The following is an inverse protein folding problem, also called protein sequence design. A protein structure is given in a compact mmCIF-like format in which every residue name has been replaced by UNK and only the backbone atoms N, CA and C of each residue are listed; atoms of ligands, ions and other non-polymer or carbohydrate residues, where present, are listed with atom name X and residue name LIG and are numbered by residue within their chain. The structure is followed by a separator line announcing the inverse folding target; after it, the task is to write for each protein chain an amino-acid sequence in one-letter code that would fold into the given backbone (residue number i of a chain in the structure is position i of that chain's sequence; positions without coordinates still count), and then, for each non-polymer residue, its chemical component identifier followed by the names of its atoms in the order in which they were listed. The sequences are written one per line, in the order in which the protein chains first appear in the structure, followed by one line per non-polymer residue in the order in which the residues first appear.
data_IF_936631159159
#
_entry.id   IF_936631159159
#
_cell.length_a   1.000
_cell.length_b   1.000
_cell.length_c   1.000
_cell.angle_alpha   90.00
_cell.angle_beta   90.00
_cell.angle_gamma   90.00
#
_symmetry.space_group_name_H-M   'P 1'
#
loop_
_entity.id
_entity.type
_entity.pdbx_description
1 polymer ?
#
# COMPACT_ATOMS: atom_id res chain seq x y z
N UNK A 1 31.80 -11.36 -60.76
CA UNK A 1 30.75 -9.92 -60.94
C UNK A 1 30.00 -10.63 -59.66
N UNK A 2 30.22 -12.44 -59.62
CA UNK A 2 29.35 -12.66 -58.90
C UNK A 2 29.80 -12.51 -56.84
N UNK A 3 30.99 -11.94 -56.58
CA UNK A 3 31.26 -11.56 -55.48
C UNK A 3 30.88 -10.24 -54.91
N UNK A 4 30.59 -9.46 -56.00
CA UNK A 4 30.44 -8.02 -56.25
C UNK A 4 28.91 -8.14 -55.68
N UNK A 5 28.20 -8.98 -56.15
CA UNK A 5 26.73 -8.92 -56.14
C UNK A 5 26.68 -9.51 -54.28
N UNK A 6 27.46 -10.25 -54.08
CA UNK A 6 27.21 -10.99 -52.63
C UNK A 6 27.21 -9.77 -51.45
N UNK A 7 28.43 -9.27 -51.71
CA UNK A 7 28.80 -7.92 -51.04
C UNK A 7 28.00 -6.93 -50.49
N UNK A 8 27.21 -6.64 -51.97
CA UNK A 8 25.83 -5.90 -52.00
C UNK A 8 25.09 -6.42 -51.34
N UNK A 9 24.82 -7.35 -51.14
CA UNK A 9 23.76 -8.20 -50.64
C UNK A 9 23.82 -8.12 -49.10
N UNK A 10 24.91 -8.34 -49.03
CA UNK A 10 25.26 -8.27 -47.20
C UNK A 10 25.05 -7.06 -46.54
N UNK A 11 25.50 -6.22 -47.33
CA UNK A 11 25.49 -4.58 -46.61
C UNK A 11 24.45 -4.42 -46.45
N UNK A 12 23.33 -4.78 -47.74
CA UNK A 12 21.66 -4.29 -47.53
C UNK A 12 21.24 -4.85 -46.30
N UNK A 13 21.88 -6.33 -45.77
CA UNK A 13 21.14 -7.09 -44.49
C UNK A 13 21.46 -6.48 -43.19
N UNK A 14 22.93 -5.95 -43.33
CA UNK A 14 23.51 -5.37 -42.12
C UNK A 14 22.53 -3.87 -42.24
N UNK A 15 22.13 -2.88 -43.26
CA UNK A 15 21.67 -1.94 -42.89
C UNK A 15 20.12 -1.91 -42.76
N UNK A 16 19.65 -2.95 -42.97
CA UNK A 16 18.19 -3.31 -42.79
C UNK A 16 17.90 -3.79 -41.40
N UNK A 17 18.70 -4.82 -40.80
CA UNK A 17 19.16 -5.23 -39.46
C UNK A 17 19.70 -4.13 -38.65
N UNK A 18 20.10 -3.20 -38.82
CA UNK A 18 20.25 -1.77 -38.25
C UNK A 18 18.78 -1.10 -37.80
N UNK A 19 18.46 -0.81 -38.78
CA UNK A 19 16.96 -0.39 -38.86
C UNK A 19 15.52 -1.11 -37.96
N UNK A 20 15.73 -2.26 -38.03
CA UNK A 20 15.12 -2.95 -37.16
C UNK A 20 15.43 -3.39 -35.78
N UNK A 21 16.40 -3.21 -35.41
CA UNK A 21 16.83 -3.15 -34.09
C UNK A 21 16.27 -1.68 -33.52
N UNK A 22 16.43 -0.90 -33.95
CA UNK A 22 16.17 0.77 -34.06
C UNK A 22 14.48 0.82 -33.86
N UNK A 23 13.69 0.26 -34.63
CA UNK A 23 12.37 0.51 -34.66
C UNK A 23 12.16 -0.76 -33.70
N UNK A 24 12.83 -1.58 -33.09
CA UNK A 24 11.97 -2.56 -31.87
C UNK A 24 12.60 -2.22 -30.61
N UNK A 25 13.43 -1.54 -30.81
CA UNK A 25 14.15 -0.48 -29.23
C UNK A 25 12.87 1.15 -29.51
N UNK A 26 12.98 1.25 -30.05
CA UNK A 26 12.19 2.65 -30.06
C UNK A 26 10.30 2.31 -29.78
N UNK A 27 9.86 0.95 -29.74
CA UNK A 27 8.49 0.33 -30.03
C UNK A 27 8.65 -0.33 -28.52
N UNK A 28 9.74 -0.69 -27.61
CA UNK A 28 9.87 -0.97 -26.56
C UNK A 28 9.96 0.18 -25.75
N UNK A 29 10.29 0.86 -25.82
CA UNK A 29 10.05 2.62 -24.88
C UNK A 29 9.31 3.25 -25.01
N UNK A 30 8.44 3.07 -25.64
CA UNK A 30 7.15 3.81 -26.10
C UNK A 30 5.81 2.53 -25.36
N UNK A 31 6.41 1.25 -25.20
CA UNK A 31 5.35 0.58 -24.23
C UNK A 31 5.44 1.11 -22.72
N UNK A 32 6.40 1.29 -22.64
CA UNK A 32 7.13 1.53 -20.96
C UNK A 32 6.41 2.73 -20.70
N UNK A 33 6.71 3.79 -21.56
CA UNK A 33 6.16 5.01 -21.42
C UNK A 33 4.49 5.23 -20.98
N UNK A 34 3.83 4.37 -22.22
CA UNK A 34 2.59 4.08 -21.56
C UNK A 34 2.50 3.45 -20.20
N UNK A 35 2.69 2.48 -20.06
CA UNK A 35 2.71 1.81 -19.03
C UNK A 35 2.83 2.79 -17.50
N UNK A 36 3.74 3.65 -17.95
CA UNK A 36 3.99 4.36 -16.66
C UNK A 36 2.69 5.77 -16.30
N UNK A 37 2.31 5.65 -18.03
CA UNK A 37 1.41 7.29 -17.58
C UNK A 37 0.07 6.39 -17.39
N UNK A 38 -0.46 5.29 -17.69
CA UNK A 38 -1.33 4.70 -17.10
C UNK A 38 -1.55 4.17 -15.52
N UNK A 39 0.28 3.62 -15.22
CA UNK A 39 0.16 3.47 -13.84
C UNK A 39 0.07 4.79 -12.74
N UNK A 40 0.37 5.96 -13.11
CA UNK A 40 0.57 7.03 -12.66
C UNK A 40 -1.18 7.89 -12.06
N UNK A 41 -1.83 7.22 -13.37
CA UNK A 41 -3.03 8.11 -13.90
C UNK A 41 -4.21 6.96 -13.02
N UNK A 42 -3.76 5.94 -12.35
CA UNK A 42 -4.66 4.91 -11.90
C UNK A 42 -4.73 5.37 -10.16
N UNK A 43 -6.12 5.59 -10.08
CA UNK A 43 -6.30 5.99 -8.62
C UNK A 43 -5.87 4.33 -8.12
N UNK A 44 -5.17 4.33 -6.78
CA UNK A 44 -5.78 3.09 -6.20
C UNK A 44 -6.82 2.66 -6.14
N UNK A 45 -7.54 1.36 -6.01
CA UNK A 45 -8.83 0.29 -6.08
C UNK A 45 -8.58 0.60 -4.63
N UNK A 46 -9.38 2.19 -3.90
CA UNK A 46 -9.83 1.83 -2.66
C UNK A 46 -10.64 1.30 -2.10
N UNK A 47 -10.56 0.09 -1.84
CA UNK A 47 -11.52 -0.91 -0.90
C UNK A 47 -11.92 -0.05 -0.10
N UNK A 48 -13.39 0.73 0.29
CA UNK A 48 -13.84 0.91 1.81
C UNK A 48 -13.48 -0.31 2.57
N UNK A 49 -13.01 0.32 3.81
CA UNK A 49 -12.45 -0.69 4.96
C UNK A 49 -14.07 -1.18 5.23
N UNK A 50 -13.98 -1.91 5.69
CA UNK A 50 -15.25 -2.80 6.30
C UNK A 50 -15.36 -2.14 8.20
N UNK A 51 -16.55 -1.93 8.41
CA UNK A 51 -16.96 -1.02 9.90
C UNK A 51 -15.66 -1.92 11.23
N UNK A 52 -15.24 -2.59 10.62
CA UNK A 52 -14.49 -4.06 11.57
C UNK A 52 -12.94 -3.63 11.15
N UNK A 53 -12.71 -3.66 10.05
CA UNK A 53 -11.10 -2.96 9.78
C UNK A 53 -11.02 -2.15 9.87
N UNK A 54 -11.98 -0.72 9.80
CA UNK A 54 -11.48 0.54 10.12
C UNK A 54 -11.87 1.08 11.93
N UNK A 55 -12.90 0.18 12.50
CA UNK A 55 -12.05 -0.17 13.94
C UNK A 55 -10.95 -0.81 14.84
N UNK A 56 -11.01 -1.90 13.67
CA UNK A 56 -9.13 -2.23 13.79
C UNK A 56 -8.27 -1.46 14.06
N UNK A 57 -8.35 -0.16 12.82
CA UNK A 57 -7.22 0.42 12.40
C UNK A 57 -7.40 1.44 13.68
N UNK A 58 -8.39 2.32 14.11
CA UNK A 58 -8.50 2.85 14.87
C UNK A 58 -8.06 2.67 16.24
N UNK A 59 -8.27 1.20 16.83
CA UNK A 59 -7.62 0.50 17.99
C UNK A 59 -6.01 0.35 17.90
N UNK A 60 -5.13 -0.02 17.11
CA UNK A 60 -4.14 -0.11 16.74
C UNK A 60 -3.19 1.24 17.15
N UNK A 61 -4.30 1.99 16.13
CA UNK A 61 -3.62 3.60 16.46
C UNK A 61 -3.79 4.29 17.33
N UNK A 62 -4.70 4.43 18.81
CA UNK A 62 -4.72 4.21 20.02
C UNK A 62 -3.69 3.46 20.86
N UNK A 63 -3.56 1.87 20.69
CA UNK A 63 -2.72 1.63 21.61
C UNK A 63 -1.66 2.17 21.63
N UNK A 64 -1.46 2.35 19.82
CA UNK A 64 0.42 3.00 19.85
C UNK A 64 0.51 4.04 20.10
N UNK A 65 -0.31 5.06 20.46
CA UNK A 65 -0.49 6.57 20.84
C UNK A 65 -0.03 5.91 22.37
N UNK A 66 -0.66 5.49 22.82
CA UNK A 66 -0.57 5.02 24.35
C UNK A 66 0.61 4.11 24.76
N UNK A 67 1.01 3.38 24.20
CA UNK A 67 2.44 2.86 24.36
C UNK A 67 3.47 4.12 24.26
N UNK A 68 3.18 5.06 23.56
CA UNK A 68 3.87 6.21 23.22
C UNK A 68 3.84 6.94 24.45
N UNK A 69 2.59 7.34 25.19
CA UNK A 69 2.33 8.01 26.32
C UNK A 69 3.11 7.22 27.72
N UNK A 70 2.94 6.25 27.53
CA UNK A 70 3.97 5.61 28.73
C UNK A 70 5.34 5.93 28.90
N UNK A 71 5.74 5.58 27.12
CA UNK A 71 6.97 5.09 27.42
C UNK A 71 7.88 7.23 27.49
N UNK A 72 6.69 8.19 27.46
CA UNK A 72 7.06 9.11 27.37
C UNK A 72 6.90 9.86 29.06
N UNK A 73 5.82 8.87 29.81
CA UNK A 73 5.80 9.24 31.42
C UNK A 73 4.16 10.52 31.14
N UNK A 74 3.69 10.57 30.29
CA UNK A 74 2.25 11.19 30.10
C UNK A 74 1.61 10.15 30.48
N UNK A 75 0.35 10.33 31.24
CA UNK A 75 -0.85 10.27 31.69
C UNK A 75 -2.06 10.17 30.42
N UNK A 76 -2.51 8.74 30.48
CA UNK A 76 -3.34 8.19 29.67
C UNK A 76 -4.55 8.73 29.94
N UNK A 77 -5.27 9.11 28.46
CA UNK A 77 -6.52 9.28 28.69
C UNK A 77 -8.06 8.65 29.30
N UNK A 78 -8.41 9.54 30.43
CA UNK A 78 -9.43 8.16 31.18
C UNK A 78 -10.85 8.59 30.59
N UNK A 79 -11.26 9.07 29.58
CA UNK A 79 -12.18 9.91 29.07
C UNK A 79 -13.47 8.64 28.70
N UNK A 80 -12.96 7.04 28.71
CA UNK A 80 -14.10 5.81 28.26
C UNK A 80 -13.96 5.25 29.61
N UNK A 81 -13.66 5.49 30.54
CA UNK A 81 -13.45 4.77 31.90
C UNK A 81 -14.65 4.72 32.38
N UNK A 82 -15.15 3.92 33.03
CA UNK A 82 -16.36 4.37 33.82
C UNK A 82 -15.98 5.00 35.39
N UNK A 83 -16.93 6.11 35.36
CA UNK A 83 -17.12 6.79 36.48
C UNK A 83 -16.94 6.26 37.79
N UNK A 84 -16.60 6.71 38.40
CA UNK A 84 -16.86 6.27 40.36
C UNK A 84 -18.08 5.80 40.90
N UNK A 85 -19.09 6.69 40.35
CA UNK A 85 -20.50 5.99 40.73
C UNK A 85 -20.46 5.05 39.60
N UNK A 86 -19.92 4.35 38.79
CA UNK A 86 -20.22 3.55 37.79
C UNK A 86 -19.71 2.46 38.35
N UNK A 87 -18.41 2.34 38.51
CA UNK A 87 -17.25 1.56 39.47
C UNK A 87 -18.08 0.83 40.47
N UNK A 88 -18.99 1.87 40.83
CA UNK A 88 -19.43 1.56 42.75
C UNK A 88 -20.57 0.59 42.77
N UNK A 89 -21.34 1.27 41.88
CA UNK A 89 -22.52 0.48 41.69
C UNK A 89 -22.08 -0.87 40.80
N UNK A 90 -21.15 -1.62 39.88
CA UNK A 90 -20.67 -2.43 39.11
C UNK A 90 -19.93 -3.51 40.47
N UNK A 91 -19.48 -2.54 41.03
CA UNK A 91 -18.83 -3.64 42.77
C UNK A 91 -19.70 -4.03 43.50
N UNK A 92 -21.34 -2.93 44.02
CA UNK A 92 -21.97 -3.45 44.65
C UNK A 92 -22.96 -4.63 44.18
N UNK A 93 -22.76 -4.84 42.54
CA UNK A 93 -23.61 -5.31 41.77
C UNK A 93 -23.13 -6.89 41.76
N UNK A 94 -21.92 -7.03 41.92
CA UNK A 94 -20.70 -8.33 41.66
C UNK A 94 -20.93 -8.70 43.22
N UNK A 95 -20.74 -7.95 44.90
CA UNK A 95 -21.14 -8.55 45.94
C UNK A 95 -22.38 -8.86 46.12
N UNK A 96 -23.51 -8.59 45.98
CA UNK A 96 -24.90 -8.96 45.61
C UNK A 96 -25.33 -10.00 45.20
N UNK A 97 -24.05 -10.74 44.23
CA UNK A 97 -24.48 -12.02 43.75
C UNK A 97 -23.62 -13.07 44.44
N UNK A 98 -22.75 -12.81 44.83
CA UNK A 98 -22.11 -13.36 46.15
C UNK A 98 -22.90 -13.93 47.73
N UNK A 99 -23.83 -13.28 48.00
CA UNK A 99 -24.31 -13.70 48.89
C UNK A 99 -25.84 -13.99 48.87
N UNK A 100 -25.69 -14.99 47.08
CA UNK A 100 -26.73 -16.10 47.36
C UNK A 100 -26.22 -17.42 46.80
#
# INVERSE_FOLDING_TARGET
MLKKIIDKIKYFYAEKRKLFIIILSSWFVFIILIGVIIGVNKKPDIVPLTPEEENAMISNDIIKNDDKKIIEGEMLSTKNNLSFEELERSRNYVESRKNK
#
